data_IF_833884912508
#
_entry.id   IF_833884912508
#
_cell.length_a   1.000
_cell.length_b   1.000
_cell.length_c   1.000
_cell.angle_alpha   90.00
_cell.angle_beta   90.00
_cell.angle_gamma   90.00
#
_symmetry.space_group_name_H-M   'P 1'
#
loop_
_entity.id
_entity.type
_entity.pdbx_description
1 polymer ?
#
# COMPACT_ATOMS: atom_id res chain seq x y z
N UNK A 1 42.51 12.63 -12.52
CA UNK A 1 41.17 12.58 -11.98
C UNK A 1 40.46 11.45 -12.84
N UNK A 2 40.09 10.20 -11.71
CA UNK A 2 39.56 9.27 -12.43
C UNK A 2 37.94 8.98 -12.12
N UNK A 3 37.56 9.04 -13.68
CA UNK A 3 35.73 8.84 -13.01
C UNK A 3 35.72 7.52 -13.17
N UNK A 4 35.09 7.33 -11.61
CA UNK A 4 34.48 6.02 -11.33
C UNK A 4 33.32 5.85 -12.14
N UNK A 5 33.30 5.33 -12.59
CA UNK A 5 31.81 4.53 -13.35
C UNK A 5 30.96 3.87 -12.48
N UNK A 6 30.16 4.37 -12.11
CA UNK A 6 28.88 3.57 -11.58
C UNK A 6 28.72 2.24 -12.16
N UNK A 7 28.67 1.20 -12.63
CA UNK A 7 28.14 0.06 -13.35
C UNK A 7 27.05 -0.45 -12.08
N UNK A 8 25.95 -0.04 -12.06
CA UNK A 8 24.65 -0.40 -11.88
C UNK A 8 24.31 -1.68 -12.65
N UNK A 9 25.00 -2.90 -12.08
CA UNK A 9 24.52 -4.21 -12.87
C UNK A 9 22.64 -3.94 -13.12
N UNK A 10 22.15 -4.22 -14.15
CA UNK A 10 20.94 -4.59 -14.59
C UNK A 10 20.41 -5.28 -13.57
N UNK A 11 19.01 -5.08 -12.99
CA UNK A 11 18.32 -6.04 -12.25
C UNK A 11 18.68 -7.23 -13.26
N UNK A 12 18.63 -8.60 -13.00
CA UNK A 12 18.77 -9.73 -13.69
C UNK A 12 17.49 -10.06 -13.88
N UNK A 13 16.21 -9.88 -14.44
CA UNK A 13 14.56 -10.42 -14.75
C UNK A 13 14.96 -11.53 -15.42
N UNK A 14 14.49 -12.98 -14.57
CA UNK A 14 14.42 -13.83 -15.07
C UNK A 14 12.58 -13.95 -15.64
N UNK A 15 12.90 -14.64 -17.28
CA UNK A 15 11.23 -15.11 -17.73
C UNK A 15 10.68 -15.40 -16.99
N UNK A 16 9.13 -15.35 -16.87
CA UNK A 16 8.23 -15.37 -16.07
C UNK A 16 8.42 -14.79 -14.46
N UNK A 17 9.26 -13.87 -14.08
CA UNK A 17 9.14 -13.13 -13.24
C UNK A 17 7.83 -12.08 -13.19
N UNK A 18 7.21 -11.62 -14.36
CA UNK A 18 6.17 -10.73 -14.55
C UNK A 18 4.58 -11.74 -14.94
N UNK A 19 4.69 -12.80 -14.42
CA UNK A 19 3.85 -13.72 -14.30
C UNK A 19 3.18 -13.26 -13.00
N UNK A 20 1.76 -12.49 -12.68
CA UNK A 20 1.09 -12.05 -11.79
C UNK A 20 1.63 -12.65 -10.76
N UNK A 21 1.31 -14.14 -10.17
CA UNK A 21 1.42 -14.84 -9.15
C UNK A 21 3.34 -14.63 -8.94
N UNK A 22 4.06 -14.53 -9.60
CA UNK A 22 5.23 -14.61 -9.38
C UNK A 22 5.24 -12.87 -8.71
N UNK A 23 5.10 -12.05 -9.43
CA UNK A 23 4.86 -10.57 -9.38
C UNK A 23 4.38 -10.43 -7.77
N UNK A 24 3.79 -10.92 -7.61
CA UNK A 24 3.12 -11.12 -6.00
C UNK A 24 3.76 -10.93 -4.67
N UNK A 25 4.21 -12.33 -4.85
CA UNK A 25 5.04 -13.05 -3.86
C UNK A 25 7.01 -12.13 -3.89
N UNK A 26 7.50 -11.79 -4.95
CA UNK A 26 8.49 -10.54 -5.16
C UNK A 26 8.11 -9.46 -4.42
N UNK A 27 7.13 -8.64 -4.81
CA UNK A 27 6.98 -7.20 -4.56
C UNK A 27 6.20 -7.65 -3.38
N UNK A 28 5.81 -8.59 -2.30
CA UNK A 28 5.57 -8.46 -0.98
C UNK A 28 6.38 -9.06 -0.42
N UNK A 29 7.87 -10.02 -1.01
CA UNK A 29 8.66 -9.81 -0.25
C UNK A 29 9.41 -8.07 -0.04
N UNK A 30 9.80 -7.99 -1.23
CA UNK A 30 10.07 -6.67 -1.33
C UNK A 30 9.58 -5.52 -0.14
N UNK A 31 8.51 -5.77 0.05
CA UNK A 31 7.64 -4.62 1.51
C UNK A 31 7.57 -5.18 2.31
N UNK A 32 8.11 -5.91 2.61
CA UNK A 32 8.69 -6.37 3.83
C UNK A 32 9.46 -6.01 4.48
N UNK A 33 10.58 -5.95 3.11
CA UNK A 33 12.53 -5.43 3.58
C UNK A 33 11.91 -3.86 3.48
N UNK A 34 11.13 -3.01 3.32
CA UNK A 34 11.26 -1.96 2.98
C UNK A 34 11.23 -1.25 1.48
N UNK A 35 11.74 -2.24 0.34
CA UNK A 35 12.16 -1.59 -0.67
C UNK A 35 10.55 -1.38 -1.63
N UNK A 36 10.46 -0.16 -1.63
CA UNK A 36 9.01 0.12 -2.10
C UNK A 36 9.33 0.53 -3.12
N UNK A 37 10.79 1.30 -3.58
CA UNK A 37 10.67 1.51 -4.85
C UNK A 37 11.00 0.23 -6.21
N UNK A 38 11.69 -0.74 -5.71
CA UNK A 38 11.74 -1.95 -6.22
C UNK A 38 10.95 -2.63 -6.40
N UNK A 39 9.72 -2.67 -5.24
CA UNK A 39 8.53 -3.07 -5.17
C UNK A 39 7.44 -2.58 -6.66
N UNK A 40 7.34 -1.29 -6.71
CA UNK A 40 6.62 -0.64 -7.68
C UNK A 40 7.04 -0.99 -8.81
N UNK A 41 8.69 -1.22 -9.34
CA UNK A 41 9.25 -1.33 -10.39
C UNK A 41 8.65 -2.91 -10.82
N UNK A 42 8.26 -3.84 -9.87
CA UNK A 42 8.12 -5.19 -10.43
C UNK A 42 5.99 -5.63 -10.07
N UNK A 43 5.69 -4.35 -9.44
CA UNK A 43 3.95 -4.31 -9.87
C UNK A 43 3.22 -3.40 -10.99
N UNK A 44 4.23 -2.33 -11.57
CA UNK A 44 3.98 -1.72 -12.69
C UNK A 44 3.58 -2.53 -13.85
N UNK A 45 4.71 -3.31 -14.45
CA UNK A 45 4.65 -4.15 -15.60
C UNK A 45 3.23 -4.99 -15.55
N UNK A 46 3.38 -6.02 -14.22
CA UNK A 46 2.73 -7.05 -13.91
C UNK A 46 1.00 -6.63 -13.90
N UNK A 47 0.84 -4.84 -13.35
CA UNK A 47 -0.38 -4.69 -13.30
C UNK A 47 -0.82 -3.96 -15.05
N UNK A 48 0.27 -3.97 -16.04
CA UNK A 48 0.32 -3.53 -16.95
C UNK A 48 -0.34 -4.76 -17.85
N UNK A 49 -0.64 -6.15 -17.63
CA UNK A 49 -1.17 -7.22 -18.31
C UNK A 49 -2.00 -7.54 -17.35
N UNK A 50 -2.07 -7.59 -16.05
CA UNK A 50 -3.66 -8.14 -15.30
C UNK A 50 -4.09 -6.71 -14.47
N UNK A 51 -4.63 -5.56 -14.88
CA UNK A 51 -4.78 -4.26 -14.38
C UNK A 51 -6.38 -4.79 -13.21
N UNK A 52 -6.54 -5.48 -13.36
CA UNK A 52 -7.68 -6.23 -12.30
C UNK A 52 -7.63 -6.81 -11.65
N UNK A 53 -6.16 -7.76 -11.05
CA UNK A 53 -5.41 -7.74 -10.20
C UNK A 53 -5.25 -7.53 -9.04
N UNK A 54 -6.44 -7.53 -7.84
CA UNK A 54 -6.47 -6.91 -6.31
C UNK A 54 -5.44 -7.37 -5.59
N UNK A 55 -4.94 -8.26 -5.42
CA UNK A 55 -3.65 -8.31 -4.64
C UNK A 55 -2.74 -7.72 -5.08
N UNK A 56 -1.97 -7.22 -6.39
CA UNK A 56 -1.09 -6.10 -7.08
C UNK A 56 -1.49 -5.26 -6.66
N UNK A 57 -2.70 -4.77 -6.99
CA UNK A 57 -3.01 -3.05 -6.20
C UNK A 57 -2.95 -2.58 -4.94
N UNK A 58 -3.14 -3.79 -3.75
CA UNK A 58 -3.11 -4.00 -2.59
C UNK A 58 -2.06 -3.67 -2.31
N UNK A 59 -0.79 -4.23 -3.03
CA UNK A 59 0.58 -4.43 -2.80
C UNK A 59 1.01 -3.16 -3.24
N UNK A 60 0.58 -2.64 -4.47
CA UNK A 60 1.19 -1.16 -5.08
C UNK A 60 0.39 0.21 -4.07
N UNK A 61 -1.13 -0.33 -3.62
CA UNK A 61 -1.33 0.76 -2.58
C UNK A 61 -0.08 0.85 -1.28
N UNK A 62 0.18 -0.41 -0.63
CA UNK A 62 1.21 -0.67 0.67
C UNK A 62 2.48 0.15 -0.11
N UNK A 63 3.06 0.12 -1.05
CA UNK A 63 4.65 0.39 -1.63
C UNK A 63 4.20 2.12 -1.56
N UNK A 64 2.87 2.78 -1.91
CA UNK A 64 2.42 4.22 -2.41
C UNK A 64 2.74 4.61 -0.81
N UNK A 65 1.92 4.41 0.50
CA UNK A 65 2.17 4.28 2.30
C UNK A 65 3.43 4.44 2.24
N UNK A 66 4.14 3.50 2.11
CA UNK A 66 5.68 3.39 2.68
C UNK A 66 6.27 4.96 1.93
N UNK A 67 6.10 4.85 0.35
CA UNK A 67 6.84 5.95 -0.09
C UNK A 67 6.10 7.53 0.28
N UNK A 68 5.02 7.44 0.97
CA UNK A 68 4.09 8.53 1.43
C UNK A 68 3.88 9.31 0.57
N UNK A 69 3.94 8.45 -0.97
CA UNK A 69 2.67 8.75 -1.97
C UNK A 69 0.95 8.99 -1.91
N UNK A 70 0.95 9.85 -1.06
CA UNK A 70 -0.53 9.43 -0.21
C UNK A 70 -1.84 9.65 -1.17
N UNK A 71 -1.86 10.52 -2.14
CA UNK A 71 -2.98 10.64 -2.88
C UNK A 71 -2.95 9.30 -3.91
N UNK A 72 -1.70 8.77 -4.45
CA UNK A 72 -1.80 7.80 -5.30
C UNK A 72 -1.93 6.32 -4.82
N UNK A 73 -1.95 6.27 -3.31
CA UNK A 73 -2.29 5.71 -2.20
C UNK A 73 -4.06 5.59 -2.39
N UNK A 74 -4.63 6.56 -1.47
CA UNK A 74 -5.89 6.92 -1.75
C UNK A 74 -6.69 6.05 -2.89
N UNK A 75 -6.28 6.77 -3.70
CA UNK A 75 -7.01 6.76 -5.05
C UNK A 75 -7.17 5.17 -5.28
N UNK A 76 -6.02 4.37 -5.48
CA UNK A 76 -5.97 2.85 -5.24
C UNK A 76 -6.84 2.37 -4.50
N UNK A 77 -6.80 2.54 -3.00
CA UNK A 77 -7.89 2.10 -1.73
C UNK A 77 -9.37 2.49 -1.90
N UNK A 78 -9.70 3.82 -2.03
CA UNK A 78 -10.78 3.90 -2.58
C UNK A 78 -11.24 2.89 -3.30
N UNK A 79 -10.91 2.51 -4.40
CA UNK A 79 -11.53 1.42 -5.57
C UNK A 79 -11.54 0.47 -5.06
N UNK A 80 -10.18 -0.30 -4.31
CA UNK A 80 -10.23 -1.49 -3.64
C UNK A 80 -11.52 -1.73 -2.52
N UNK A 81 -11.92 -0.51 -1.96
CA UNK A 81 -12.94 -0.57 -0.60
C UNK A 81 -13.80 -0.90 -1.60
N UNK A 82 -14.82 0.21 -2.31
CA UNK A 82 -15.67 -0.30 -2.79
C UNK A 82 -15.83 -1.45 -3.75
N UNK A 83 -14.61 -1.76 -4.60
CA UNK A 83 -14.79 -3.33 -4.81
C UNK A 83 -14.75 -4.73 -4.13
N UNK A 84 -14.44 -4.62 -2.77
CA UNK A 84 -14.47 -5.41 -1.27
C UNK A 84 -14.71 -4.44 -0.41
N UNK A 85 -15.97 -4.19 -0.19
CA UNK A 85 -15.76 -3.19 1.48
C UNK A 85 -15.47 -3.78 2.35
N UNK A 86 -15.88 -5.49 2.52
CA UNK A 86 -15.54 -6.15 3.97
C UNK A 86 -13.89 -6.62 4.38
N UNK A 87 -12.83 -5.78 3.28
CA UNK A 87 -11.46 -5.83 3.38
C UNK A 87 -11.19 -4.91 4.62
N UNK A 88 -10.63 -5.86 5.96
CA UNK A 88 -10.27 -4.85 6.78
C UNK A 88 -8.84 -4.15 6.80
N UNK A 89 -8.08 -5.12 6.37
CA UNK A 89 -6.27 -3.88 5.51
C UNK A 89 -6.93 -2.68 4.61
N UNK A 90 -7.45 -3.26 3.66
CA UNK A 90 -7.81 -1.82 2.75
C UNK A 90 -8.77 -0.86 3.37
N UNK A 91 -9.42 -1.05 4.61
CA UNK A 91 -10.13 0.12 4.91
C UNK A 91 -9.02 0.70 5.54
N UNK A 92 -8.18 -0.12 6.92
CA UNK A 92 -6.90 0.22 7.69
C UNK A 92 -6.37 1.25 6.98
N UNK A 93 -5.60 0.68 5.51
CA UNK A 93 -4.76 1.24 4.59
C UNK A 93 -5.09 2.65 4.12
N UNK A 94 -6.66 2.63 3.90
CA UNK A 94 -7.69 4.17 2.94
C UNK A 94 -7.50 4.97 4.87
N UNK A 95 -8.16 4.27 5.68
CA UNK A 95 -7.83 5.54 6.86
C UNK A 95 -6.51 6.07 7.44
N UNK A 96 -5.28 5.04 7.18
CA UNK A 96 -4.12 5.72 7.69
C UNK A 96 -3.65 6.28 5.92
N UNK A 97 -3.93 6.42 5.46
CA UNK A 97 -3.50 7.64 3.73
C UNK A 97 -4.24 8.69 4.26
N UNK A 98 -5.91 8.97 4.48
CA UNK A 98 -6.40 9.94 5.01
C UNK A 98 -6.01 10.88 6.12
N UNK A 99 -5.27 9.92 7.29
CA UNK A 99 -4.76 10.17 8.44
C UNK A 99 -3.55 10.86 8.40
N UNK A 100 -2.27 10.64 7.40
CA UNK A 100 -1.22 11.12 7.27
C UNK A 100 -1.14 12.43 6.38
N UNK A 101 -2.73 12.78 5.66
CA UNK A 101 -3.23 13.66 4.80
C UNK A 101 -3.80 14.92 5.52
N UNK A 102 -3.51 14.52 6.85
CA UNK A 102 -4.37 15.50 8.10
C UNK A 102 -6.07 15.74 7.80
N UNK A 103 -6.57 14.21 7.38
CA UNK A 103 -7.96 14.48 6.53
C UNK A 103 -9.11 13.37 7.60
N UNK A 104 -8.59 14.32 8.94
CA UNK A 104 -9.34 13.06 10.34
C UNK A 104 -10.76 12.51 10.30
N UNK A 105 -11.45 13.44 10.00
CA UNK A 105 -13.11 13.26 10.09
C UNK A 105 -13.08 12.10 8.81
N UNK A 106 -12.59 12.14 7.49
CA UNK A 106 -12.72 10.83 6.56
C UNK A 106 -12.13 9.63 6.73
N UNK A 107 -10.58 10.11 7.57
CA UNK A 107 -10.12 9.16 8.04
C UNK A 107 -10.74 7.84 9.16
N UNK A 108 -11.44 8.38 9.90
CA UNK A 108 -12.35 8.17 11.51
C UNK A 108 -13.05 6.71 10.73
N UNK A 109 -14.26 7.19 9.70
CA UNK A 109 -14.77 5.79 9.78
C UNK A 109 -14.41 4.58 9.02
N UNK A 110 -13.30 4.91 8.12
CA UNK A 110 -12.86 4.00 7.88
C UNK A 110 -11.69 3.44 8.78
N UNK A 111 -10.87 3.54 10.00
CA UNK A 111 -10.50 3.10 10.44
C UNK A 111 -11.76 2.21 12.03
N UNK A 112 -12.50 3.02 11.97
CA UNK A 112 -13.30 2.03 12.66
C UNK A 112 -14.27 0.92 12.50
N UNK A 113 -14.09 1.04 11.22
CA UNK A 113 -14.71 -0.11 10.20
C UNK A 113 -13.63 -1.26 10.24
N UNK A 114 -12.56 -0.41 9.96
CA UNK A 114 -11.24 -1.73 10.10
C UNK A 114 -11.37 -2.71 11.73
N UNK A 115 -11.57 -1.68 12.77
CA UNK A 115 -11.19 -1.81 14.23
C UNK A 115 -12.71 -3.02 14.37
N UNK A 116 -13.44 -3.02 13.88
CA UNK A 116 -14.55 -3.51 14.27
C UNK A 116 -14.57 -5.15 13.55
N UNK A 117 -13.88 -4.96 12.32
CA UNK A 117 -13.90 -6.41 11.60
C UNK A 117 -12.73 -6.96 11.60
N UNK A 118 -11.51 -6.99 12.01
CA UNK A 118 -10.68 -7.46 12.61
C UNK A 118 -10.44 -7.52 14.12
N UNK A 119 -9.79 -8.42 15.14
CA UNK A 119 -9.31 -8.39 16.33
C UNK A 119 -7.59 -7.79 16.05
N UNK A 120 -7.44 -6.97 15.17
CA UNK A 120 -5.81 -6.33 15.57
C UNK A 120 -5.70 -4.87 16.57
N UNK A 121 -4.66 -4.96 17.12
CA UNK A 121 -4.94 -3.83 18.51
C UNK A 121 -4.11 -2.57 17.82
N UNK A 122 -3.44 -2.82 16.63
CA UNK A 122 -3.36 -1.98 15.67
C UNK A 122 -4.54 -0.85 15.19
N UNK A 123 -5.05 -1.54 14.34
CA UNK A 123 -6.42 -1.09 13.95
C UNK A 123 -7.28 -0.38 15.20
N UNK A 124 -7.71 -0.70 16.61
CA UNK A 124 -7.64 -0.07 18.01
C UNK A 124 -7.15 1.21 17.89
N UNK A 125 -5.88 0.89 17.88
CA UNK A 125 -4.77 1.70 18.40
C UNK A 125 -4.83 3.82 17.29
N UNK A 126 -5.08 3.01 15.93
CA UNK A 126 -5.45 3.96 14.98
C UNK A 126 -6.77 4.86 15.62
N UNK A 127 -7.85 4.31 15.74
CA UNK A 127 -9.15 5.18 16.11
C UNK A 127 -8.72 6.10 17.10
N UNK A 128 -7.96 5.57 18.14
CA UNK A 128 -7.77 6.78 19.68
C UNK A 128 -7.09 7.70 19.27
N UNK A 129 -6.02 7.09 18.62
CA UNK A 129 -5.09 8.36 17.91
C UNK A 129 -5.89 9.53 17.55
N UNK A 130 -6.68 9.23 15.84
CA UNK A 130 -7.23 9.82 14.93
C UNK A 130 -8.55 10.81 15.51
N UNK A 131 -8.93 10.33 17.19
CA UNK A 131 -9.97 10.88 17.65
C UNK A 131 -9.55 11.63 18.38
N UNK A 132 -7.92 11.13 18.53
CA UNK A 132 -7.23 12.79 19.67
C UNK A 132 -6.65 13.49 18.78
N UNK A 133 -6.27 13.43 17.54
CA UNK A 133 -5.89 14.80 16.47
C UNK A 133 -6.69 15.36 15.89
N UNK A 134 -8.36 15.01 15.87
CA UNK A 134 -9.81 15.40 15.63
C UNK A 134 -10.49 16.05 16.63
N UNK A 135 -10.17 16.16 17.85
CA UNK A 135 -10.35 16.92 19.07
C UNK A 135 -11.67 16.19 19.32
N UNK A 136 -11.91 14.71 19.44
CA UNK A 136 -13.06 13.49 19.39
C UNK A 136 -13.14 12.95 20.79
N UNK A 137 -12.28 13.56 21.51
CA UNK A 137 -11.26 12.15 22.35
C UNK A 137 -11.00 13.77 23.50
#
# INVERSE_FOLDING_TARGET
MEEYFELTAPAIVFPGQDDPASAYRVAHDLLRRRAAQEALGILGPALAEDPGNTGLRMLRAWAYLIRVQLQRAEAELRSLVEENPGDDWVRFALGRALERQSRFDEALPHLRLAAAMSADPEHELAVLRVERLAGKL
#
